data_IF_329257623913
#
_entry.id   IF_329257623913
#
_cell.length_a   1.000
_cell.length_b   1.000
_cell.length_c   1.000
_cell.angle_alpha   90.00
_cell.angle_beta   90.00
_cell.angle_gamma   90.00
#
_symmetry.space_group_name_H-M   'P 1'
#
loop_
_entity.id
_entity.type
_entity.pdbx_description
1 polymer ?
#
# COMPACT_ATOMS: atom_id res chain seq x y z
N UNK A 1 -46.45 39.67 -7.65
CA UNK A 1 -46.39 40.00 -6.39
C UNK A 1 -46.30 38.94 -5.80
N UNK A 2 -44.22 38.53 -5.52
CA UNK A 2 -44.03 38.13 -4.75
C UNK A 2 -43.81 39.07 -3.44
N UNK A 3 -43.11 37.89 -1.85
CA UNK A 3 -43.28 37.05 -1.52
C UNK A 3 -43.95 36.64 0.05
N UNK A 4 -44.68 36.29 0.77
CA UNK A 4 -44.67 36.11 2.30
C UNK A 4 -43.46 35.07 2.66
N UNK A 5 -42.66 35.55 3.30
CA UNK A 5 -41.61 34.74 4.17
C UNK A 5 -42.23 34.21 5.27
N UNK A 6 -42.78 32.92 5.80
CA UNK A 6 -42.21 32.79 6.97
C UNK A 6 -41.32 32.17 7.88
N UNK A 7 -41.04 32.30 9.23
CA UNK A 7 -39.47 32.71 9.25
C UNK A 7 -39.59 31.72 11.07
N UNK A 8 -37.93 31.24 10.77
CA UNK A 8 -37.90 30.02 11.89
C UNK A 8 -38.06 30.73 13.15
N UNK A 9 -38.58 29.68 14.20
CA UNK A 9 -38.17 30.35 15.68
C UNK A 9 -36.55 29.37 16.25
N UNK A 10 -35.36 29.59 16.65
CA UNK A 10 -34.59 29.55 17.50
C UNK A 10 -34.74 30.57 18.99
N UNK A 11 -34.89 29.99 20.18
CA UNK A 11 -34.23 29.62 20.97
C UNK A 11 -33.09 28.72 21.48
N UNK A 12 -32.60 28.78 22.54
CA UNK A 12 -31.39 28.87 23.06
C UNK A 12 -30.70 28.23 24.01
N UNK A 13 -29.33 28.14 24.64
CA UNK A 13 -28.66 27.31 24.94
C UNK A 13 -28.35 27.05 26.55
N UNK A 14 -28.26 25.92 26.98
CA UNK A 14 -28.03 25.56 28.32
C UNK A 14 -27.11 24.31 28.90
N UNK A 15 -26.74 23.92 29.91
CA UNK A 15 -25.68 24.52 29.95
C UNK A 15 -24.52 23.47 30.28
N UNK A 16 -22.79 24.14 30.11
CA UNK A 16 -21.70 23.55 30.49
C UNK A 16 -21.90 23.09 31.93
N UNK A 17 -21.92 21.18 32.33
CA UNK A 17 -21.69 21.14 34.15
C UNK A 17 -20.12 20.40 34.42
N UNK A 18 -19.25 21.65 34.90
CA UNK A 18 -18.30 21.25 35.27
C UNK A 18 -18.43 20.24 36.77
N UNK A 19 -17.73 19.31 36.82
CA UNK A 19 -17.64 18.78 38.14
C UNK A 19 -16.29 18.07 38.49
N UNK A 20 -15.81 19.45 39.33
CA UNK A 20 -13.97 18.77 40.41
C UNK A 20 -13.97 17.91 41.21
N UNK A 21 -13.17 17.78 41.44
CA UNK A 21 -12.16 17.47 42.73
C UNK A 21 -12.69 16.11 42.90
N UNK A 22 -11.54 15.03 43.25
CA UNK A 22 -10.59 15.07 44.24
C UNK A 22 -10.16 14.13 45.16
N UNK A 23 -8.55 14.06 44.71
CA UNK A 23 -7.86 13.22 45.91
C UNK A 23 -7.77 11.95 46.15
N UNK A 24 -6.99 11.20 46.61
CA UNK A 24 -5.47 11.25 46.60
C UNK A 24 -4.17 9.74 47.37
N UNK A 25 -3.14 9.84 47.17
CA UNK A 25 -2.34 9.06 48.08
C UNK A 25 -2.00 7.78 47.68
N UNK A 26 -0.47 7.58 47.13
CA UNK A 26 0.36 7.52 48.16
C UNK A 26 0.29 5.24 48.13
N UNK A 27 0.73 4.69 47.37
CA UNK A 27 2.83 4.00 48.16
C UNK A 27 3.36 3.56 46.98
N UNK A 28 4.92 4.01 47.24
CA UNK A 28 5.88 3.18 47.04
C UNK A 28 6.58 2.80 48.16
N UNK A 29 7.57 1.35 48.45
CA UNK A 29 8.48 1.21 47.66
C UNK A 29 8.64 -0.38 46.86
N UNK A 30 9.47 -0.53 46.38
CA UNK A 30 11.19 -0.92 46.75
C UNK A 30 12.07 -1.61 45.44
N UNK A 31 13.19 -1.11 45.54
CA UNK A 31 14.18 -1.31 44.74
C UNK A 31 15.24 -3.02 45.43
N UNK A 32 15.69 -3.46 44.18
CA UNK A 32 17.37 -3.93 43.92
C UNK A 32 17.67 -4.39 42.97
N UNK A 33 18.45 -4.38 42.03
CA UNK A 33 19.76 -4.11 42.98
C UNK A 33 21.06 -4.06 41.75
N UNK A 34 21.90 -3.23 41.49
CA UNK A 34 22.50 -3.06 40.26
C UNK A 34 23.72 -4.40 40.30
N UNK A 35 23.51 -4.77 39.01
CA UNK A 35 24.76 -5.39 38.41
C UNK A 35 25.68 -4.15 37.08
N UNK A 36 27.07 -4.63 37.60
CA UNK A 36 27.98 -3.59 36.64
C UNK A 36 28.69 -4.78 35.39
N UNK A 37 28.75 -3.93 34.65
CA UNK A 37 29.98 -4.73 33.66
C UNK A 37 29.27 -4.74 31.88
N UNK A 38 30.19 -3.64 31.26
CA UNK A 38 31.06 -4.36 29.80
C UNK A 38 29.93 -4.02 28.78
N UNK A 39 30.34 -2.73 27.56
CA UNK A 39 30.43 -2.88 26.11
C UNK A 39 31.95 -3.04 26.19
N UNK A 40 32.38 -3.66 24.87
CA UNK A 40 32.37 -2.88 24.02
C UNK A 40 31.65 -4.06 22.68
N UNK A 41 31.99 -2.73 21.45
CA UNK A 41 31.54 -3.46 20.14
C UNK A 41 32.52 -4.30 19.87
N UNK A 42 32.93 -4.16 18.35
CA UNK A 42 31.69 -5.16 17.32
C UNK A 42 31.81 -6.01 16.48
N UNK A 43 30.68 -7.17 16.62
CA UNK A 43 31.35 -8.41 15.86
C UNK A 43 30.39 -8.09 14.40
N UNK A 44 31.10 -7.80 13.50
CA UNK A 44 30.92 -8.39 11.86
C UNK A 44 30.04 -9.65 12.09
N UNK A 45 28.88 -9.72 11.65
CA UNK A 45 28.10 -10.79 11.00
C UNK A 45 27.01 -10.34 9.79
N UNK A 46 28.10 -10.56 8.62
CA UNK A 46 27.60 -10.67 7.42
C UNK A 46 26.28 -11.75 7.21
N UNK A 47 25.10 -11.86 7.95
CA UNK A 47 24.48 -13.15 8.04
C UNK A 47 23.12 -12.77 8.03
N UNK A 48 22.72 -12.04 7.09
CA UNK A 48 21.25 -12.27 7.04
C UNK A 48 21.11 -12.28 5.50
N UNK A 49 21.50 -13.38 4.76
CA UNK A 49 21.15 -13.91 3.48
C UNK A 49 20.35 -14.91 3.90
N UNK A 50 18.83 -14.68 3.60
CA UNK A 50 18.07 -14.87 2.83
C UNK A 50 17.41 -16.16 3.36
N UNK A 51 16.61 -15.69 4.31
CA UNK A 51 15.36 -17.38 4.98
C UNK A 51 14.01 -16.88 4.71
N UNK A 52 13.70 -17.51 3.74
CA UNK A 52 12.04 -17.77 3.02
C UNK A 52 10.95 -15.76 3.93
N UNK A 53 10.84 -15.29 2.64
CA UNK A 53 9.95 -14.11 2.62
C UNK A 53 8.52 -14.48 1.87
N UNK A 54 7.44 -15.95 2.60
CA UNK A 54 6.03 -16.20 2.01
C UNK A 54 5.56 -14.31 2.22
N UNK A 55 5.02 -14.20 1.37
CA UNK A 55 4.06 -12.51 1.57
C UNK A 55 2.85 -13.47 2.83
N UNK A 56 3.27 -12.27 3.74
CA UNK A 56 2.41 -12.94 4.51
C UNK A 56 0.59 -12.78 4.47
N UNK A 57 0.15 -12.10 3.45
CA UNK A 57 -0.80 -11.97 3.20
C UNK A 57 -1.38 -12.56 1.97
N UNK A 58 -0.32 -13.14 0.65
CA UNK A 58 -0.51 -14.41 -0.43
C UNK A 58 -0.35 -15.54 -0.62
N UNK A 59 0.63 -16.05 0.62
CA UNK A 59 1.02 -16.98 0.53
C UNK A 59 1.90 -17.89 -0.46
N UNK A 60 1.94 -17.15 -2.00
CA UNK A 60 2.58 -17.52 -3.06
C UNK A 60 4.22 -17.71 -3.14
N UNK A 61 4.66 -18.72 -3.63
CA UNK A 61 6.10 -19.11 -3.68
C UNK A 61 6.86 -17.98 -5.04
N UNK A 62 7.66 -17.09 -4.85
CA UNK A 62 7.87 -15.91 -5.58
C UNK A 62 9.12 -16.44 -6.06
N UNK A 63 9.17 -17.12 -7.52
CA UNK A 63 10.68 -17.20 -8.16
C UNK A 63 11.53 -16.18 -7.72
N UNK A 64 12.81 -15.96 -7.77
CA UNK A 64 13.80 -14.85 -7.42
C UNK A 64 13.49 -14.38 -8.88
N UNK A 65 13.05 -12.42 -8.12
CA UNK A 65 12.69 -11.57 -8.81
C UNK A 65 13.43 -11.10 -9.77
N UNK A 66 12.78 -10.85 -10.66
CA UNK A 66 13.53 -10.33 -11.76
C UNK A 66 13.86 -9.37 -11.31
N UNK A 67 14.59 -8.41 -11.75
CA UNK A 67 15.22 -6.92 -11.43
C UNK A 67 15.17 -6.32 -12.91
N UNK A 68 14.07 -4.88 -12.21
CA UNK A 68 13.70 -4.25 -13.84
C UNK A 68 14.54 -3.46 -14.18
N UNK A 69 14.80 -2.80 -14.88
CA UNK A 69 15.68 -1.53 -15.81
C UNK A 69 14.52 -0.48 -15.84
N UNK A 70 14.80 0.74 -15.37
CA UNK A 70 13.82 1.76 -16.05
C UNK A 70 13.34 2.07 -17.06
N UNK A 71 13.80 1.46 -18.28
CA UNK A 71 13.25 1.56 -19.65
C UNK A 71 12.26 0.29 -19.43
N UNK A 72 12.47 -0.92 -18.99
CA UNK A 72 11.78 -2.31 -19.13
C UNK A 72 10.44 -1.72 -18.45
N UNK A 73 10.64 -1.12 -17.04
CA UNK A 73 9.54 -0.80 -16.59
C UNK A 73 8.16 0.39 -17.32
N UNK A 74 9.33 1.82 -17.96
CA UNK A 74 8.50 2.67 -19.27
C UNK A 74 7.96 1.71 -20.07
N UNK A 75 8.39 0.65 -20.76
CA UNK A 75 7.69 -0.39 -21.53
C UNK A 75 6.42 -1.36 -21.64
N UNK A 76 6.48 -1.33 -20.23
CA UNK A 76 5.19 -2.14 -19.03
C UNK A 76 4.38 -1.17 -19.03
N UNK A 77 4.03 -0.07 -19.01
CA UNK A 77 3.37 1.24 -18.07
C UNK A 77 1.91 0.88 -18.92
N UNK A 78 2.28 0.82 -20.33
CA UNK A 78 0.98 0.75 -21.58
C UNK A 78 0.09 -0.22 -21.16
N UNK A 79 0.55 -1.27 -21.11
CA UNK A 79 -0.35 -2.87 -20.87
C UNK A 79 -0.77 -2.69 -19.32
N UNK A 80 0.04 -2.28 -18.29
CA UNK A 80 0.29 -1.78 -17.09
C UNK A 80 -1.27 -1.25 -17.10
N UNK A 81 -1.47 -0.41 -17.35
CA UNK A 81 -2.29 0.93 -17.42
C UNK A 81 -3.74 0.24 -18.35
N UNK A 82 -3.63 -0.25 -18.96
CA UNK A 82 -5.16 -0.65 -19.86
C UNK A 82 -5.66 -1.89 -18.86
N UNK A 83 -4.65 -2.87 -17.92
CA UNK A 83 -4.92 -3.92 -17.51
C UNK A 83 -5.37 -2.92 -15.41
N UNK A 84 -5.34 -1.73 -15.28
CA UNK A 84 -5.11 -1.05 -13.99
C UNK A 84 -7.10 -0.65 -13.91
N UNK A 85 -6.89 -0.29 -15.36
CA UNK A 85 -8.72 0.69 -15.75
C UNK A 85 -9.91 -0.63 -15.61
N UNK A 86 -9.36 -1.66 -16.46
CA UNK A 86 -10.06 -3.09 -16.38
C UNK A 86 -10.72 -3.20 -15.06
N UNK A 87 -9.11 -3.67 -14.28
CA UNK A 87 -9.79 -3.83 -12.52
C UNK A 87 -10.12 -2.97 -12.29
N UNK A 88 -9.99 -1.30 -12.09
CA UNK A 88 -10.91 -0.70 -11.40
C UNK A 88 -12.41 -0.91 -12.34
N UNK A 89 -12.96 -0.87 -13.13
CA UNK A 89 -14.48 -1.05 -13.61
C UNK A 89 -14.88 -2.71 -13.40
N UNK A 90 -14.01 -3.88 -12.95
CA UNK A 90 -14.13 -4.48 -12.39
C UNK A 90 -14.36 -4.94 -10.88
N UNK A 91 -14.08 -4.01 -10.06
CA UNK A 91 -14.24 -3.89 -8.64
C UNK A 91 -15.51 -2.69 -8.78
N UNK A 92 -15.66 -1.77 -9.22
CA UNK A 92 -16.82 -1.15 -9.46
C UNK A 92 -17.91 -1.81 -9.54
N UNK A 93 -18.05 -2.48 -10.40
CA UNK A 93 -19.11 -3.97 -10.86
C UNK A 93 -19.28 -4.83 -9.48
N UNK A 94 -17.94 -5.07 -8.92
CA UNK A 94 -18.43 -5.75 -7.81
C UNK A 94 -19.31 -5.18 -7.07
N UNK A 95 -18.34 -4.06 -6.17
CA UNK A 95 -19.29 -3.41 -5.51
C UNK A 95 -20.50 -2.99 -5.21
N UNK A 96 -20.98 -2.91 -6.96
CA UNK A 96 -22.25 -3.04 -7.16
C UNK A 96 -23.78 -3.59 -6.74
N UNK A 97 -22.92 -5.13 -7.07
CA UNK A 97 -23.78 -6.90 -6.96
C UNK A 97 -23.39 -6.52 -4.95
N UNK A 98 -22.14 -6.54 -4.52
CA UNK A 98 -21.99 -6.53 -3.20
C UNK A 98 -23.34 -5.97 -2.27
N UNK A 99 -23.21 -4.50 -2.61
CA UNK A 99 -24.49 -3.94 -1.90
C UNK A 99 -26.20 -4.29 -2.32
N UNK A 100 -26.20 -4.91 -3.81
CA UNK A 100 -27.29 -5.42 -3.70
C UNK A 100 -27.45 -6.94 -3.53
N UNK A 101 -26.68 -7.55 -2.82
CA UNK A 101 -26.73 -9.26 -1.97
C UNK A 101 -26.80 -8.41 -0.65
N UNK A 102 -26.54 -7.28 -0.21
CA UNK A 102 -26.50 -7.01 1.08
C UNK A 102 -27.84 -6.51 1.29
N UNK A 103 -28.56 -5.76 0.61
CA UNK A 103 -29.72 -4.80 1.03
C UNK A 103 -30.61 -6.03 0.66
N UNK A 104 -30.86 -7.16 0.08
CA UNK A 104 -31.49 -8.44 -0.41
C UNK A 104 -31.06 -9.36 1.27
N UNK A 105 -30.27 -9.09 2.54
CA UNK A 105 -30.18 -9.87 3.25
C UNK A 105 -28.87 -10.79 3.46
N UNK A 106 -28.36 -10.66 2.09
CA UNK A 106 -27.42 -12.11 1.88
C UNK A 106 -26.14 -11.46 1.54
N UNK A 107 -25.32 -11.33 2.74
CA UNK A 107 -23.69 -10.71 2.60
C UNK A 107 -23.34 -11.45 1.50
N UNK A 108 -22.10 -10.55 0.93
CA UNK A 108 -21.44 -11.98 -0.04
C UNK A 108 -20.63 -12.51 0.71
N UNK A 109 -20.44 -13.99 0.35
CA UNK A 109 -20.04 -15.35 0.80
C UNK A 109 -19.47 -15.63 0.13
N UNK A 110 -18.51 -16.94 -0.28
CA UNK A 110 -18.76 -18.17 -1.28
C UNK A 110 -20.01 -19.05 -1.72
N UNK A 111 -20.71 -19.10 -0.85
CA UNK A 111 -21.46 -19.91 -0.76
C UNK A 111 -23.01 -19.32 -0.42
N UNK A 112 -24.03 -18.95 -1.44
CA UNK A 112 -25.25 -18.95 -1.23
C UNK A 112 -26.24 -20.03 -0.54
N UNK A 113 -27.11 -19.54 0.45
CA UNK A 113 -28.00 -20.57 1.00
C UNK A 113 -28.76 -21.35 -0.52
N UNK A 114 -29.12 -22.16 -0.05
CA UNK A 114 -30.30 -23.29 -1.17
C UNK A 114 -31.70 -22.56 -1.54
N UNK A 115 -31.85 -22.01 -0.87
CA UNK A 115 -33.42 -21.55 -0.76
C UNK A 115 -33.47 -20.08 -1.07
N UNK A 116 -32.56 -19.62 -1.73
CA UNK A 116 -32.00 -18.03 -2.22
C UNK A 116 -32.94 -17.63 -3.02
N UNK A 117 -33.40 -16.74 -3.43
CA UNK A 117 -34.45 -15.98 -4.61
C UNK A 117 -33.28 -16.31 -5.69
N UNK A 118 -34.16 -16.45 -6.86
CA UNK A 118 -33.80 -16.79 -7.93
C UNK A 118 -32.70 -15.04 -8.44
N UNK A 119 -33.31 -14.21 -7.98
CA UNK A 119 -32.50 -12.69 -8.48
C UNK A 119 -31.40 -12.64 -7.71
N UNK A 120 -31.13 -13.22 -5.82
CA UNK A 120 -29.85 -13.40 -5.53
C UNK A 120 -29.31 -14.12 -6.12
N UNK A 121 -29.65 -15.43 -6.30
CA UNK A 121 -28.68 -16.87 -7.20
C UNK A 121 -27.88 -15.82 -8.24
N UNK A 122 -28.83 -15.20 -9.36
CA UNK A 122 -28.06 -14.48 -10.46
C UNK A 122 -26.83 -13.48 -9.85
N UNK A 123 -27.25 -12.48 -8.79
CA UNK A 123 -26.39 -11.67 -8.71
C UNK A 123 -25.31 -12.47 -7.92
N UNK A 124 -25.21 -12.88 -7.16
CA UNK A 124 -24.41 -14.37 -6.43
C UNK A 124 -22.99 -14.56 -7.72
N UNK A 125 -23.72 -15.38 -8.85
CA UNK A 125 -22.98 -16.17 -10.10
C UNK A 125 -22.27 -14.78 -10.52
N UNK A 126 -23.12 -13.45 -10.69
CA UNK A 126 -21.93 -12.54 -11.51
C UNK A 126 -20.83 -12.14 -10.54
N UNK A 127 -21.00 -11.55 -8.87
CA UNK A 127 -20.42 -11.20 -7.98
C UNK A 127 -19.15 -12.15 -8.46
N UNK A 128 -19.13 -13.49 -8.90
CA UNK A 128 -18.06 -14.80 -8.27
C UNK A 128 -17.29 -14.58 -9.52
N UNK A 129 -18.21 -14.69 -10.91
CA UNK A 129 -17.42 -14.28 -12.15
C UNK A 129 -16.95 -12.85 -12.21
N UNK A 130 -17.22 -12.15 -11.71
CA UNK A 130 -16.36 -10.94 -11.28
C UNK A 130 -14.85 -10.64 -10.81
N UNK A 131 -15.29 -11.35 -9.62
CA UNK A 131 -14.24 -11.59 -8.80
C UNK A 131 -12.94 -12.65 -9.38
N UNK A 132 -13.25 -13.31 -9.89
CA UNK A 132 -12.52 -14.48 -10.92
C UNK A 132 -11.79 -12.95 -11.89
N UNK A 133 -12.24 -12.52 -12.67
CA UNK A 133 -11.79 -11.60 -13.71
C UNK A 133 -11.19 -10.42 -13.30
N UNK A 134 -11.34 -9.72 -11.92
CA UNK A 134 -10.12 -8.96 -11.07
C UNK A 134 -9.30 -9.62 -10.60
N UNK A 135 -9.19 -11.02 -10.16
CA UNK A 135 -8.08 -11.58 -9.86
C UNK A 135 -7.08 -12.17 -10.96
N UNK A 136 -7.42 -12.35 -12.06
CA UNK A 136 -7.18 -12.64 -13.53
C UNK A 136 -6.36 -11.17 -13.63
N UNK A 137 -6.75 -9.87 -14.09
CA UNK A 137 -6.51 -8.77 -14.16
C UNK A 137 -5.28 -8.58 -12.79
N UNK A 138 -4.87 -8.85 -12.31
CA UNK A 138 -4.35 -8.56 -10.94
C UNK A 138 -3.10 -9.28 -11.02
N UNK A 139 -3.52 -10.70 -11.45
CA UNK A 139 -2.52 -11.38 -11.57
C UNK A 139 -1.89 -11.16 -12.99
N UNK A 140 -2.23 -10.84 -14.35
CA UNK A 140 -1.68 -10.51 -15.01
C UNK A 140 -1.00 -8.73 -15.34
N UNK A 141 -1.42 -7.71 -14.20
CA UNK A 141 -0.68 -7.16 -13.54
C UNK A 141 0.83 -7.70 -13.08
N UNK A 142 0.54 -9.03 -12.46
CA UNK A 142 1.79 -8.89 -11.47
C UNK A 142 2.88 -9.84 -12.70
N UNK A 143 2.19 -10.19 -13.76
CA UNK A 143 3.14 -11.00 -14.64
C UNK A 143 4.09 -9.92 -15.32
N UNK A 144 3.79 -8.79 -14.99
CA UNK A 144 4.66 -7.84 -15.65
C UNK A 144 5.90 -7.23 -15.06
N UNK A 145 6.20 -8.27 -13.37
CA UNK A 145 6.98 -7.90 -12.55
C UNK A 145 6.45 -6.35 -11.43
N UNK A 146 5.10 -6.45 -11.87
CA UNK A 146 4.56 -5.59 -11.39
C UNK A 146 3.96 -5.95 -9.73
N UNK A 147 4.26 -5.51 -8.53
CA UNK A 147 3.91 -5.43 -7.36
C UNK A 147 2.84 -4.06 -7.32
N UNK A 148 1.55 -4.56 -7.35
CA UNK A 148 0.03 -3.81 -6.83
C UNK A 148 0.32 -3.50 -5.65
N UNK A 149 0.57 -2.23 -4.93
CA UNK A 149 0.82 -1.86 -3.64
C UNK A 149 -0.86 -1.53 -3.47
N UNK A 150 -1.18 -0.33 -3.46
CA UNK A 150 -2.62 0.13 -3.76
C UNK A 150 -3.71 0.24 -5.15
N UNK A 151 -4.71 -0.70 -5.37
CA UNK A 151 -5.29 -0.49 -6.15
C UNK A 151 -6.25 0.85 -6.68
N UNK A 152 -6.50 1.17 -5.39
CA UNK A 152 -7.10 2.89 -4.98
C UNK A 152 -6.54 3.61 -5.85
N UNK A 153 -5.45 4.10 -5.32
CA UNK A 153 -4.33 5.09 -5.47
C UNK A 153 -3.65 5.06 -6.85
N UNK A 154 -3.69 4.24 -7.58
CA UNK A 154 -2.86 3.60 -8.51
C UNK A 154 -1.37 3.06 -8.68
N UNK A 155 -1.46 2.65 -7.52
CA UNK A 155 0.44 2.65 -6.71
C UNK A 155 0.78 0.89 -6.93
N UNK A 156 1.85 1.03 -7.95
CA UNK A 156 2.80 0.11 -7.96
C UNK A 156 4.16 0.28 -8.14
N UNK A 157 4.65 -0.77 -8.30
CA UNK A 157 6.61 -1.06 -7.74
C UNK A 157 6.98 -1.91 -8.33
N UNK A 158 8.33 -2.19 -9.40
CA UNK A 158 8.86 -3.13 -9.72
C UNK A 158 10.34 -3.00 -8.81
N UNK A 159 10.63 -4.19 -8.43
CA UNK A 159 12.14 -4.59 -7.94
C UNK A 159 12.76 -4.15 -9.40
N UNK A 160 14.02 -3.52 -9.35
CA UNK A 160 14.61 -2.93 -9.77
C UNK A 160 16.42 -2.77 -9.02
N UNK A 161 17.18 -2.51 -10.00
CA UNK A 161 18.71 -2.70 -9.18
C UNK A 161 19.38 -1.83 -9.41
N UNK A 162 20.14 -0.67 -8.96
CA UNK A 162 20.96 0.06 -9.21
C UNK A 162 22.04 0.46 -8.33
N UNK A 163 23.31 0.35 -8.61
CA UNK A 163 24.82 0.49 -8.47
C UNK A 163 24.95 -0.95 -7.85
N UNK A 164 24.65 -2.47 -7.78
CA UNK A 164 24.47 -3.35 -6.99
C UNK A 164 23.74 -3.18 -5.59
N UNK A 165 22.40 -2.72 -5.32
CA UNK A 165 21.49 -2.10 -4.56
C UNK A 165 20.05 -2.34 -4.97
N UNK A 166 19.35 -3.12 -4.76
CA UNK A 166 18.21 -3.28 -4.67
C UNK A 166 17.38 -1.96 -4.52
N UNK A 167 16.44 -1.67 -4.79
CA UNK A 167 15.55 -0.48 -5.39
C UNK A 167 14.07 -1.18 -5.43
N UNK A 168 13.33 -0.36 -5.34
CA UNK A 168 12.02 -0.48 -5.89
C UNK A 168 11.80 0.58 -7.08
N UNK A 169 11.67 0.73 -7.91
CA UNK A 169 10.96 1.71 -8.87
C UNK A 169 9.82 1.52 -9.32
N UNK A 170 9.18 2.94 -8.69
CA UNK A 170 7.81 3.11 -8.08
C UNK A 170 6.75 4.05 -9.77
N UNK A 171 5.81 3.36 -9.80
CA UNK A 171 5.28 4.61 -10.59
C UNK A 171 3.34 4.37 -9.93
N UNK A 172 3.08 5.45 -10.46
CA UNK A 172 1.69 5.61 -10.09
C UNK A 172 0.43 5.72 -11.68
N UNK A 173 -0.23 5.43 -11.57
CA UNK A 173 -1.35 5.61 -12.43
C UNK A 173 -1.85 7.07 -12.94
N UNK A 174 -1.41 7.47 -13.97
CA UNK A 174 -1.62 8.77 -14.51
C UNK A 174 -0.21 9.69 -14.77
N UNK A 175 0.73 8.60 -14.45
CA UNK A 175 2.18 9.58 -14.67
C UNK A 175 2.56 8.87 -15.65
N UNK A 176 3.30 9.49 -17.33
CA UNK A 176 3.65 9.15 -18.05
C UNK A 176 4.49 7.89 -18.20
N UNK A 177 6.03 8.41 -17.16
CA UNK A 177 6.82 7.25 -17.20
C UNK A 177 7.17 7.30 -15.66
N UNK A 178 8.04 6.37 -15.20
CA UNK A 178 8.68 5.74 -14.32
C UNK A 178 9.25 6.82 -13.39
N UNK A 179 8.92 8.08 -12.71
CA UNK A 179 10.02 9.00 -12.56
C UNK A 179 10.17 9.12 -10.66
N UNK A 180 10.21 8.10 -10.14
CA UNK A 180 10.32 7.81 -9.16
C UNK A 180 10.99 6.06 -8.26
N UNK A 181 11.91 6.30 -7.66
CA UNK A 181 12.08 5.24 -6.93
C UNK A 181 12.06 5.03 -5.39
N UNK A 182 12.24 4.14 -4.46
CA UNK A 182 12.83 4.42 -2.90
C UNK A 182 13.79 2.87 -2.65
N UNK A 183 14.29 3.23 -2.10
CA UNK A 183 14.77 1.67 -0.81
C UNK A 183 13.64 0.58 -0.67
N UNK A 184 14.81 -0.55 -0.45
CA UNK A 184 13.86 -1.88 0.13
C UNK A 184 13.59 -1.54 0.76
N UNK A 185 14.50 -0.97 2.14
CA UNK A 185 14.13 -0.93 3.00
C UNK A 185 13.14 0.80 3.93
N UNK A 186 12.89 1.20 2.65
CA UNK A 186 12.24 2.49 3.11
C UNK A 186 10.68 2.70 2.28
N UNK A 187 10.13 3.04 3.24
CA UNK A 187 8.52 2.83 2.51
C UNK A 187 8.49 3.85 2.15
N UNK A 188 7.11 4.04 1.18
CA UNK A 188 6.34 4.73 0.20
C UNK A 188 6.75 6.27 0.32
N UNK A 189 7.12 6.69 2.01
CA UNK A 189 7.33 8.30 1.93
C UNK A 189 8.84 8.69 1.92
N UNK A 190 9.33 7.31 1.26
CA UNK A 190 11.05 7.29 0.98
C UNK A 190 10.94 7.68 -0.14
N UNK A 191 9.93 8.35 -0.98
CA UNK A 191 10.21 8.34 -2.91
C UNK A 191 11.10 8.93 -3.09
N UNK A 192 12.00 8.88 -4.10
CA UNK A 192 13.20 9.89 -4.51
C UNK A 192 13.13 9.96 -6.17
N UNK A 193 13.60 11.21 -6.72
CA UNK A 193 13.22 11.29 -8.33
C UNK A 193 14.15 9.93 -8.61
N UNK A 194 13.97 10.14 -9.71
CA UNK A 194 14.73 8.60 -10.63
C UNK A 194 16.16 9.55 -11.01
N UNK A 195 16.21 10.93 -11.12
CA UNK A 195 17.32 11.60 -11.73
C UNK A 195 18.74 11.19 -10.72
N UNK A 196 18.12 11.25 -9.39
CA UNK A 196 19.05 10.33 -8.33
C UNK A 196 19.72 9.06 -8.61
N UNK A 197 18.88 7.94 -9.33
CA UNK A 197 20.08 7.05 -10.41
C UNK A 197 20.62 7.33 -11.24
N UNK A 198 20.11 8.12 -12.07
CA UNK A 198 21.18 8.36 -12.91
C UNK A 198 22.48 9.67 -12.55
N UNK A 199 22.94 9.79 -11.18
CA UNK A 199 24.16 10.04 -10.71
C UNK A 199 25.12 9.28 -10.36
N UNK A 200 25.90 8.89 -11.14
CA UNK A 200 26.91 8.29 -11.22
C UNK A 200 27.71 8.83 -9.66
N UNK A 201 28.26 7.47 -8.60
CA UNK A 201 28.30 8.08 -7.29
C UNK A 201 29.88 9.27 -8.03
N UNK A 202 29.72 10.21 -7.41
CA UNK A 202 31.08 11.75 -7.72
C UNK A 202 32.04 10.66 -7.49
N UNK A 203 32.54 10.12 -8.29
CA UNK A 203 34.18 9.90 -8.38
C UNK A 203 34.92 11.06 -7.78
N UNK A 204 35.66 10.41 -6.01
CA UNK A 204 36.84 11.75 -5.23
C UNK A 204 37.14 12.55 -6.29
N UNK A 205 37.34 13.94 -6.56
CA UNK A 205 38.34 14.53 -7.80
C UNK A 205 39.47 13.95 -7.41
N UNK A 206 40.22 13.71 -7.97
CA UNK A 206 41.89 13.27 -8.15
C UNK A 206 42.34 14.77 -7.13
N UNK A 207 43.08 14.27 -6.82
CA UNK A 207 43.88 15.64 -5.04
C UNK A 207 45.05 16.04 -6.40
N UNK A 208 44.27 18.00 -6.81
CA UNK A 208 44.90 18.75 -7.09
C UNK A 208 46.89 18.68 -7.77
N UNK A 209 47.04 18.10 -8.44
CA UNK A 209 48.52 17.99 -8.80
C UNK A 209 49.32 19.25 -8.56
N UNK A 210 49.65 19.97 -8.03
CA UNK A 210 50.52 20.74 -7.39
C UNK A 210 51.32 20.62 -8.23
N UNK A 211 51.55 20.89 -9.29
CA UNK A 211 53.31 21.40 -9.93
C UNK A 211 53.99 22.15 -9.19
N UNK A 212 55.53 21.85 -8.73
CA UNK A 212 56.53 22.38 -8.38
C UNK A 212 57.49 22.77 -9.26
#
# INVERSE_FOLDING_TARGET
MAPSRSRAPTPGPCPIRTTRSSTSSTSRPRRPRRRTGASPTPTSSTETRIEARIDPNTGVDVPMPRRYTVEEVNASIPEVTHRWAAALELRAQLRRHHARLDEAGYPASDKLPSDAPPEVRRDHLVLLGLRDALRDELAAIGATGCVVRDLDTGLCDWLGEHGGREVWLCWRVGEAECGWFHGIDDGFAGRRPITELATPPAAPLPPARIRR
#
